data_IF_586792092385
#
_entry.id   IF_586792092385
#
_cell.length_a   1.000
_cell.length_b   1.000
_cell.length_c   1.000
_cell.angle_alpha   90.00
_cell.angle_beta   90.00
_cell.angle_gamma   90.00
#
_symmetry.space_group_name_H-M   'P 1'
#
loop_
_entity.id
_entity.type
_entity.pdbx_description
1 polymer ?
#
# COMPACT_ATOMS: atom_id res chain seq x y z
N UNK A 1 -12.97 -33.26 -12.24
CA UNK A 1 -12.61 -31.62 -12.90
C UNK A 1 -12.18 -30.81 -11.56
N UNK A 2 -11.27 -30.17 -11.56
CA UNK A 2 -10.66 -29.23 -10.27
C UNK A 2 -11.86 -28.39 -10.16
N UNK A 3 -12.80 -27.77 -9.21
CA UNK A 3 -13.70 -27.14 -9.05
C UNK A 3 -12.85 -25.98 -8.40
N UNK A 4 -11.94 -25.34 -8.92
CA UNK A 4 -11.60 -24.25 -8.79
C UNK A 4 -13.09 -23.11 -7.57
N UNK A 5 -12.69 -22.85 -6.53
CA UNK A 5 -13.55 -22.39 -6.22
C UNK A 5 -13.95 -21.07 -7.11
N UNK A 6 -15.16 -20.80 -6.84
CA UNK A 6 -15.47 -19.43 -7.54
C UNK A 6 -15.47 -18.53 -7.16
N UNK A 7 -14.49 -17.68 -7.80
CA UNK A 7 -14.45 -16.03 -7.35
C UNK A 7 -15.77 -15.39 -7.16
N UNK A 8 -15.79 -14.79 -5.89
CA UNK A 8 -16.18 -14.00 -5.40
C UNK A 8 -16.82 -13.00 -5.83
N UNK A 9 -18.12 -12.89 -6.36
CA UNK A 9 -18.22 -11.45 -6.89
C UNK A 9 -17.88 -10.05 -6.38
N UNK A 10 -17.11 -10.02 -5.39
CA UNK A 10 -16.66 -8.95 -4.37
C UNK A 10 -15.37 -9.07 -4.57
N UNK A 11 -14.53 -10.11 -4.65
CA UNK A 11 -13.09 -10.16 -5.32
C UNK A 11 -12.48 -9.93 -6.37
N UNK A 12 -13.65 -9.92 -7.18
CA UNK A 12 -13.17 -9.83 -8.93
C UNK A 12 -13.29 -8.45 -9.12
N UNK A 13 -14.94 -7.70 -7.98
CA UNK A 13 -14.46 -6.10 -7.97
C UNK A 13 -13.65 -5.35 -7.63
N UNK A 14 -13.00 -5.89 -6.49
CA UNK A 14 -12.06 -5.13 -5.69
C UNK A 14 -10.86 -5.18 -6.65
N UNK A 15 -10.73 -6.33 -7.72
CA UNK A 15 -9.36 -6.63 -8.28
C UNK A 15 -9.50 -5.31 -9.88
N UNK A 16 -10.68 -5.50 -10.04
CA UNK A 16 -10.76 -4.20 -11.03
C UNK A 16 -10.66 -2.98 -10.59
N UNK A 17 -10.94 -2.70 -9.98
CA UNK A 17 -10.50 -1.33 -8.90
C UNK A 17 -9.18 -1.45 -8.55
N UNK A 18 -8.32 -2.33 -8.14
CA UNK A 18 -6.77 -2.38 -8.19
C UNK A 18 -6.19 -2.05 -9.40
N UNK A 19 -6.73 -2.92 -10.57
CA UNK A 19 -6.10 -2.78 -11.76
C UNK A 19 -6.10 -1.19 -12.65
N UNK A 20 -7.24 -0.77 -11.96
CA UNK A 20 -7.73 0.71 -12.44
C UNK A 20 -7.21 1.44 -11.62
N UNK A 21 -6.71 1.72 -10.59
CA UNK A 21 -5.66 2.33 -9.87
C UNK A 21 -4.34 2.51 -10.07
N UNK A 22 -4.21 1.09 -10.41
CA UNK A 22 -2.55 0.74 -10.94
C UNK A 22 -2.29 1.20 -12.26
N UNK A 23 -3.47 1.46 -13.26
CA UNK A 23 -3.62 1.81 -14.10
C UNK A 23 -3.19 3.72 -14.26
N UNK A 24 -3.53 4.13 -13.49
CA UNK A 24 -3.39 5.62 -13.48
C UNK A 24 -2.41 6.25 -12.59
N UNK A 25 -1.51 5.08 -11.84
CA UNK A 25 -0.65 5.50 -11.45
C UNK A 25 0.55 6.44 -11.89
N UNK A 26 1.32 5.93 -13.32
CA UNK A 26 1.76 6.52 -14.02
C UNK A 26 1.22 7.87 -14.54
N UNK A 27 0.25 8.18 -14.49
CA UNK A 27 -0.31 9.42 -14.83
C UNK A 27 -0.42 10.69 -13.62
N UNK A 28 -0.46 9.84 -12.80
CA UNK A 28 -0.30 10.47 -11.36
C UNK A 28 1.36 11.46 -11.13
N UNK A 29 1.75 10.03 -11.14
CA UNK A 29 3.27 10.31 -11.28
C UNK A 29 3.98 11.04 -12.16
N UNK A 30 3.86 11.43 -13.36
CA UNK A 30 4.04 12.41 -14.15
C UNK A 30 3.82 13.49 -13.70
N UNK A 31 2.43 14.11 -13.13
CA UNK A 31 2.08 15.39 -12.26
C UNK A 31 2.97 15.89 -11.35
N UNK A 32 3.55 15.00 -10.81
CA UNK A 32 4.17 14.75 -9.45
C UNK A 32 6.28 15.79 -9.87
N UNK A 33 6.11 16.85 -9.10
CA UNK A 33 8.04 17.59 -9.04
C UNK A 33 8.09 17.59 -7.81
N UNK A 34 9.70 16.91 -8.03
CA UNK A 34 10.17 15.63 -6.59
C UNK A 34 11.34 16.66 -6.44
N UNK A 35 11.22 18.18 -6.87
CA UNK A 35 12.15 19.29 -6.65
C UNK A 35 13.03 19.90 -7.67
N UNK A 36 13.20 18.41 -8.18
CA UNK A 36 14.48 18.55 -9.18
C UNK A 36 14.24 18.92 -10.42
N UNK A 37 13.19 19.33 -10.92
CA UNK A 37 12.27 20.18 -12.17
C UNK A 37 11.65 20.33 -11.98
N UNK A 38 10.66 21.22 -11.91
CA UNK A 38 9.27 21.42 -12.05
C UNK A 38 8.69 20.80 -13.90
N UNK A 39 7.88 19.65 -13.92
CA UNK A 39 7.66 19.37 -15.31
C UNK A 39 6.84 20.23 -16.02
N UNK A 40 7.19 20.91 -16.70
CA UNK A 40 6.49 22.04 -17.57
C UNK A 40 5.06 21.90 -17.79
N UNK A 41 4.45 20.93 -17.75
CA UNK A 41 3.48 20.63 -18.29
C UNK A 41 2.94 20.05 -16.88
N UNK A 42 3.11 20.60 -15.91
CA UNK A 42 2.19 19.80 -15.14
C UNK A 42 0.58 20.69 -14.65
N UNK A 43 -0.35 20.12 -15.15
CA UNK A 43 -1.76 20.48 -15.15
C UNK A 43 -2.68 20.94 -13.73
N UNK A 44 -1.90 19.94 -12.61
CA UNK A 44 -2.52 20.19 -11.40
C UNK A 44 -1.89 21.38 -10.56
N UNK A 45 -1.97 22.03 -9.19
CA UNK A 45 -1.27 22.70 -8.49
C UNK A 45 -0.35 21.35 -7.83
N UNK A 46 0.88 21.33 -6.92
CA UNK A 46 2.02 20.31 -6.55
C UNK A 46 1.05 19.91 -5.44
N UNK A 47 0.48 20.47 -4.27
CA UNK A 47 -0.44 19.78 -3.24
C UNK A 47 -1.69 19.19 -3.64
N UNK A 48 -2.39 19.38 -4.63
CA UNK A 48 -3.28 18.70 -5.22
C UNK A 48 -2.66 17.15 -6.08
N UNK A 49 -1.68 17.32 -6.72
CA UNK A 49 -1.67 16.25 -7.66
C UNK A 49 -0.41 14.99 -6.30
N UNK A 50 0.12 15.28 -5.20
CA UNK A 50 1.19 14.67 -4.65
C UNK A 50 -0.23 14.11 -3.63
N UNK A 51 -1.24 15.21 -3.23
CA UNK A 51 -2.64 14.82 -2.43
C UNK A 51 -3.58 13.31 -2.97
N UNK A 52 -3.21 13.26 -4.81
CA UNK A 52 -4.37 12.50 -5.09
C UNK A 52 -3.22 11.17 -5.38
N UNK A 53 -2.32 10.96 -5.92
CA UNK A 53 -1.39 9.95 -5.77
C UNK A 53 -0.99 9.72 -4.38
N UNK A 54 -0.56 10.12 -3.26
CA UNK A 54 -0.82 9.48 -2.00
C UNK A 54 -1.99 8.99 -1.36
N UNK A 55 -3.03 9.37 -2.10
CA UNK A 55 -4.60 8.92 -1.81
C UNK A 55 -4.47 7.25 -2.67
N UNK A 56 -4.50 7.76 -4.15
CA UNK A 56 -4.11 6.30 -5.05
C UNK A 56 -2.94 5.00 -4.14
N UNK A 57 -2.23 5.53 -4.02
CA UNK A 57 -1.34 4.55 -2.94
C UNK A 57 -2.25 3.88 -2.08
N UNK A 58 -2.54 5.07 -0.99
CA UNK A 58 -3.62 4.63 0.08
C UNK A 58 -4.53 3.47 -0.63
N UNK A 59 -5.17 3.74 -1.20
CA UNK A 59 -6.09 2.85 -1.74
C UNK A 59 -6.03 1.79 -2.53
N UNK A 60 -5.02 1.42 -3.15
CA UNK A 60 -4.10 0.33 -3.27
C UNK A 60 -3.53 -1.03 -2.08
N UNK A 61 -2.95 0.17 -1.42
CA UNK A 61 -2.81 -0.86 0.12
C UNK A 61 -4.20 -1.26 1.13
N UNK A 62 -4.32 -0.49 0.62
CA UNK A 62 -6.06 -0.75 1.44
C UNK A 62 -6.84 -2.51 0.82
N UNK A 63 -6.82 -2.26 -0.81
CA UNK A 63 -7.29 -3.36 -1.53
C UNK A 63 -6.61 -4.22 -1.07
N UNK A 64 -5.45 -4.03 -1.11
CA UNK A 64 -4.40 -5.08 -0.80
C UNK A 64 -4.74 -6.35 0.28
N UNK A 65 -4.73 -5.40 1.42
CA UNK A 65 -5.23 -5.69 2.98
C UNK A 65 -6.73 -6.61 3.00
N UNK A 66 -7.36 -6.16 2.03
CA UNK A 66 -8.44 -6.73 1.98
C UNK A 66 -8.62 -8.00 1.35
N UNK A 67 -7.63 -8.38 0.56
CA UNK A 67 -7.40 -9.30 -0.26
C UNK A 67 -6.85 -10.27 0.80
N UNK A 68 -5.45 -9.96 1.76
CA UNK A 68 -5.02 -10.44 2.60
C UNK A 68 -5.78 -10.86 3.36
N UNK A 69 -6.94 -10.32 4.03
CA UNK A 69 -7.82 -10.70 4.72
C UNK A 69 -8.74 -11.87 4.54
N UNK A 70 -9.29 -11.60 3.34
CA UNK A 70 -10.02 -12.34 2.68
C UNK A 70 -9.33 -13.99 2.35
N UNK A 71 -7.88 -13.91 2.55
CA UNK A 71 -7.18 -15.20 2.10
C UNK A 71 -7.13 -15.76 3.52
N UNK A 72 -7.16 -14.65 4.58
CA UNK A 72 -6.61 -15.66 6.32
C UNK A 72 -8.17 -16.10 6.44
N UNK A 73 -9.53 -15.74 5.95
CA UNK A 73 -10.53 -16.13 6.25
C UNK A 73 -10.94 -17.49 5.44
N UNK A 74 -10.89 -16.93 4.14
CA UNK A 74 -11.20 -18.72 3.15
C UNK A 74 -10.71 -19.34 3.01
N UNK A 75 -9.88 -19.54 2.91
CA UNK A 75 -8.30 -20.52 3.00
C UNK A 75 -7.63 -20.95 4.47
N UNK A 76 -8.19 -20.98 5.07
CA UNK A 76 -8.06 -21.08 6.67
C UNK A 76 -7.85 -22.76 6.64
N UNK A 77 -8.94 -23.64 5.54
CA UNK A 77 -8.61 -24.91 6.06
C UNK A 77 -8.47 -25.48 5.30
N UNK A 78 -7.40 -24.90 3.93
CA UNK A 78 -7.04 -25.36 2.41
C UNK A 78 -5.17 -24.89 2.78
N UNK A 79 -4.95 -24.25 3.53
CA UNK A 79 -3.47 -23.45 3.64
C UNK A 79 -2.64 -23.97 5.24
N UNK A 80 -1.83 -24.23 5.33
CA UNK A 80 -0.58 -24.78 6.39
C UNK A 80 -1.18 -23.66 7.60
N UNK A 81 -0.85 -23.65 8.74
CA UNK A 81 -0.77 -23.50 9.73
C UNK A 81 0.19 -22.04 9.80
N UNK A 82 1.06 -22.25 9.38
CA UNK A 82 2.57 -22.02 9.22
C UNK A 82 2.42 -20.36 8.27
N UNK A 83 1.70 -20.72 7.45
CA UNK A 83 1.54 -19.46 6.31
C UNK A 83 0.44 -18.54 6.78
N UNK A 84 -0.66 -18.84 7.61
CA UNK A 84 -1.84 -18.43 7.93
C UNK A 84 -0.93 -17.12 8.99
N UNK A 85 0.01 -17.31 9.36
CA UNK A 85 0.37 -16.20 10.77
C UNK A 85 0.78 -14.78 9.97
N UNK A 86 2.03 -15.49 8.45
CA UNK A 86 2.46 -14.79 8.15
C UNK A 86 1.41 -14.07 6.74
N UNK A 87 0.36 -14.44 6.73
CA UNK A 87 -0.37 -13.05 5.79
C UNK A 87 -1.53 -12.42 7.13
N UNK A 88 -1.67 -13.00 8.40
CA UNK A 88 -1.66 -12.13 9.58
C UNK A 88 -0.94 -10.94 9.30
N UNK A 89 0.36 -11.21 9.86
CA UNK A 89 2.02 -9.98 9.51
C UNK A 89 1.50 -9.32 8.54
N UNK A 90 1.39 -9.84 7.16
CA UNK A 90 1.02 -9.06 5.79
C UNK A 90 0.30 -8.34 5.71
N UNK A 91 -1.09 -8.90 6.23
CA UNK A 91 -2.49 -7.98 6.01
C UNK A 91 -1.81 -6.79 7.40
N UNK A 92 -1.64 -6.81 8.44
CA UNK A 92 -1.22 -5.70 9.38
C UNK A 92 -0.30 -4.43 8.83
N UNK A 93 0.97 -5.22 7.74
CA UNK A 93 1.63 -3.99 7.29
C UNK A 93 1.47 -3.56 6.06
N UNK A 94 -0.18 -4.09 5.27
CA UNK A 94 -0.28 -3.35 4.42
C UNK A 94 -1.38 -2.54 4.84
N UNK A 95 -2.30 -2.53 6.15
CA UNK A 95 -3.16 -1.52 7.09
C UNK A 95 -2.20 -0.48 7.23
N UNK A 96 -0.54 -0.55 7.92
CA UNK A 96 -0.59 0.24 8.92
C UNK A 96 0.66 1.19 7.55
N UNK A 97 1.00 0.62 6.29
CA UNK A 97 1.49 1.04 5.46
C UNK A 97 0.15 2.08 4.72
N UNK A 98 -1.16 1.76 4.53
CA UNK A 98 -2.56 2.50 3.93
C UNK A 98 -2.43 3.78 4.91
N UNK A 99 -2.30 3.35 6.44
CA UNK A 99 -2.60 4.38 7.60
C UNK A 99 -1.50 5.55 7.33
N UNK A 100 -0.65 5.46 6.97
CA UNK A 100 0.82 6.45 6.82
C UNK A 100 0.56 7.27 5.68
N UNK A 101 0.17 6.63 4.28
CA UNK A 101 -0.06 7.44 3.40
C UNK A 101 -1.89 8.47 3.36
N UNK A 102 -2.84 7.93 4.46
CA UNK A 102 -3.68 8.46 4.74
C UNK A 102 -3.70 9.64 5.97
N UNK A 103 -2.78 9.74 6.83
CA UNK A 103 -2.41 10.94 7.69
C UNK A 103 -1.57 11.36 6.61
N UNK A 104 -0.45 10.79 5.47
CA UNK A 104 0.23 12.27 5.10
C UNK A 104 -0.61 12.67 4.09
N UNK A 105 -2.58 12.80 4.35
CA UNK A 105 -2.94 13.65 3.63
C UNK A 105 -3.51 14.59 4.31
N UNK A 106 -3.60 14.38 5.14
CA UNK A 106 -4.56 15.72 6.57
C UNK A 106 -3.64 16.84 6.48
N UNK A 107 -4.45 18.32 6.41
CA UNK A 107 -3.54 19.67 5.91
C UNK A 107 -2.57 20.22 6.33
N UNK A 108 -2.05 19.30 7.63
CA UNK A 108 -0.93 20.06 8.16
C UNK A 108 -0.12 19.57 7.65
N UNK A 109 0.26 18.31 7.04
CA UNK A 109 0.99 17.72 6.34
C UNK A 109 1.33 18.54 4.17
N UNK A 110 0.31 19.48 3.84
CA UNK A 110 0.54 20.16 3.01
C UNK A 110 1.69 21.30 2.56
N UNK A 111 1.37 21.94 3.93
CA UNK A 111 1.99 22.93 3.82
C UNK A 111 3.47 22.59 4.86
N UNK A 112 4.35 21.74 5.39
CA UNK A 112 5.04 21.70 6.01
C UNK A 112 6.25 21.02 5.12
N UNK A 113 7.56 21.91 5.07
CA UNK A 113 8.13 21.88 4.65
C UNK A 113 9.53 21.48 5.44
N UNK A 114 10.20 20.25 5.15
CA UNK A 114 11.72 19.87 5.83
C UNK A 114 12.62 19.56 4.69
N UNK A 115 13.79 20.40 4.78
CA UNK A 115 15.07 20.37 4.41
C UNK A 115 14.50 20.79 2.57
N UNK A 116 13.50 21.77 2.31
CA UNK A 116 13.38 21.93 0.87
C UNK A 116 12.35 20.96 0.19
N UNK A 117 11.75 20.13 0.93
CA UNK A 117 10.81 19.17 0.31
C UNK A 117 10.05 18.87 1.00
N UNK A 118 8.39 18.57 0.42
CA UNK A 118 7.81 18.38 1.30
C UNK A 118 7.37 17.41 2.29
N UNK A 119 7.09 17.21 3.66
CA UNK A 119 7.20 16.00 4.77
C UNK A 119 6.53 14.95 4.42
N UNK A 120 5.27 14.56 3.49
CA UNK A 120 4.64 13.81 2.89
C UNK A 120 5.30 12.78 2.06
N UNK A 121 7.02 13.63 1.27
CA UNK A 121 7.61 12.60 0.65
C UNK A 121 8.29 11.54 1.50
N UNK A 122 8.41 12.75 2.52
CA UNK A 122 9.26 11.81 3.44
C UNK A 122 8.89 10.77 4.18
N UNK A 123 7.56 11.17 4.83
CA UNK A 123 6.38 9.85 5.01
C UNK A 123 6.38 8.59 4.11
N UNK A 124 6.51 8.61 2.65
CA UNK A 124 6.39 8.25 1.70
C UNK A 124 7.16 6.89 1.76
N UNK A 125 8.54 7.79 1.79
CA UNK A 125 10.22 6.78 2.34
C UNK A 125 10.19 6.31 3.30
N UNK A 126 8.97 6.98 4.68
CA UNK A 126 9.27 5.98 5.90
C UNK A 126 8.85 4.40 5.62
N UNK A 127 7.56 4.29 4.55
CA UNK A 127 7.33 3.34 4.36
C UNK A 127 7.84 2.16 3.71
N UNK A 128 8.66 2.36 3.30
CA UNK A 128 9.97 1.40 2.64
C UNK A 128 10.42 0.47 3.64
N UNK A 129 10.77 1.57 4.96
CA UNK A 129 11.67 0.67 6.48
C UNK A 129 10.70 -0.01 7.04
N UNK A 130 8.93 0.44 6.90
CA UNK A 130 8.60 -0.12 7.66
C UNK A 130 7.98 -1.56 7.20
N UNK A 131 7.90 -2.19 5.76
CA UNK A 131 8.13 -3.16 5.14
C UNK A 131 9.39 -3.88 5.20
N UNK A 132 10.39 -3.39 5.35
CA UNK A 132 11.66 -3.34 5.26
C UNK A 132 11.80 -4.60 6.68
N UNK A 133 11.34 -3.72 7.83
CA UNK A 133 11.38 -4.04 9.16
C UNK A 133 10.25 -5.20 9.53
N UNK A 134 9.17 -5.31 8.59
CA UNK A 134 7.84 -6.17 8.55
C UNK A 134 9.20 -7.41 8.48
N UNK A 135 9.39 -7.41 7.48
CA UNK A 135 10.31 -8.77 6.49
C UNK A 135 11.13 -9.49 7.40
N UNK A 136 12.09 -8.79 7.85
CA UNK A 136 13.22 -9.28 8.73
C UNK A 136 12.72 -9.46 9.69
N UNK A 137 11.54 -9.30 10.87
CA UNK A 137 10.99 -9.78 11.91
C UNK A 137 10.31 -10.90 11.69
N UNK A 138 9.44 -11.21 10.50
CA UNK A 138 9.04 -12.41 10.15
C UNK A 138 10.04 -13.79 9.77
N UNK A 139 11.18 -13.51 9.51
CA UNK A 139 12.02 -13.87 9.40
C UNK A 139 12.88 -14.31 10.59
N UNK A 140 13.04 -13.67 11.94
CA UNK A 140 13.65 -14.00 12.81
C UNK A 140 12.50 -15.23 13.60
N UNK A 141 11.19 -14.03 13.61
CA UNK A 141 10.14 -15.23 14.52
C UNK A 141 10.32 -16.84 13.69
N UNK A 142 10.46 -17.05 12.15
CA UNK A 142 10.47 -18.61 12.03
C UNK A 142 11.61 -19.25 12.41
N UNK A 143 12.83 -18.61 12.69
CA UNK A 143 13.88 -18.92 12.95
C UNK A 143 14.05 -19.65 14.34
N UNK A 144 13.02 -18.74 15.19
CA UNK A 144 12.69 -19.52 16.44
C UNK A 144 11.44 -20.21 16.73
N UNK A 145 10.72 -20.92 15.83
CA UNK A 145 9.92 -21.62 16.18
C UNK A 145 10.22 -23.34 15.69
N UNK A 146 12.02 -23.31 15.34
CA UNK A 146 12.40 -24.35 14.62
C UNK A 146 13.63 -24.78 15.43
N UNK A 147 13.98 -23.85 16.25
CA UNK A 147 15.14 -24.74 17.30
C UNK A 147 14.09 -24.77 18.60
#
# INVERSE_FOLDING_TARGET
MSVLPVETGRTRSLNTIMLLLVAIEPYLFNQLSFGLNAVASSRLPQDVASATYGLDLGAIWIILAAFTHVLTIEERNLVAPDLVHKYRLMRNLEIIVAAIFFVSLLPQFWTTLIGGTSLRYVLWGLTFFVRRTGNLYSRLVSKRTKS
#
